data_IF_677043480006
#
_entry.id   IF_677043480006
#
_cell.length_a   1.000
_cell.length_b   1.000
_cell.length_c   1.000
_cell.angle_alpha   90.00
_cell.angle_beta   90.00
_cell.angle_gamma   90.00
#
_symmetry.space_group_name_H-M   'P 1'
#
loop_
_entity.id
_entity.type
_entity.pdbx_description
1 polymer ?
#
# COMPACT_ATOMS: atom_id res chain seq x y z
N UNK A 1 33.52 1.01 -9.53
CA UNK A 1 31.98 1.47 -8.30
C UNK A 1 32.48 2.12 -7.56
N UNK A 2 32.98 3.37 -6.95
CA UNK A 2 33.32 3.72 -5.60
C UNK A 2 31.77 4.27 -5.32
N UNK A 3 30.93 3.34 -4.13
CA UNK A 3 29.88 3.70 -3.48
C UNK A 3 30.65 4.44 -2.80
N UNK A 4 30.72 5.67 -2.47
CA UNK A 4 31.42 6.62 -1.75
C UNK A 4 31.02 6.09 -0.27
N UNK A 5 32.14 6.14 0.42
CA UNK A 5 32.19 5.34 1.86
C UNK A 5 31.38 6.58 2.69
N UNK A 6 31.22 7.81 2.25
CA UNK A 6 30.52 8.52 2.88
C UNK A 6 29.08 8.45 2.91
N UNK A 7 28.44 7.46 2.14
CA UNK A 7 26.99 7.48 1.97
C UNK A 7 26.62 6.16 2.77
N UNK A 8 27.66 5.23 2.92
CA UNK A 8 27.94 4.04 3.95
C UNK A 8 28.01 3.99 5.49
N UNK A 9 28.30 5.47 5.87
CA UNK A 9 28.35 5.65 7.38
C UNK A 9 26.75 6.35 7.63
N UNK A 10 26.37 7.44 6.67
CA UNK A 10 25.62 8.03 7.45
C UNK A 10 23.85 6.87 6.82
N UNK A 11 24.11 6.22 5.98
CA UNK A 11 22.69 5.39 6.19
C UNK A 11 23.03 4.11 6.73
N UNK A 12 24.45 3.82 6.96
CA UNK A 12 25.05 2.18 8.21
C UNK A 12 24.25 2.71 9.78
N UNK A 13 24.18 4.12 9.77
CA UNK A 13 24.19 4.65 11.67
C UNK A 13 22.25 4.62 11.58
N UNK A 14 21.73 4.99 10.72
CA UNK A 14 20.03 5.52 10.68
C UNK A 14 19.74 3.96 10.33
N UNK A 15 20.37 2.94 9.26
CA UNK A 15 20.02 1.74 8.90
C UNK A 15 20.09 1.16 10.05
N UNK A 16 21.26 1.04 10.75
CA UNK A 16 21.09 -0.03 12.21
C UNK A 16 19.89 0.14 13.06
N UNK A 17 19.49 0.78 13.27
CA UNK A 17 18.51 1.08 14.31
C UNK A 17 17.44 0.82 13.50
N UNK A 18 17.01 1.14 12.42
CA UNK A 18 16.12 0.01 11.30
C UNK A 18 15.56 -1.33 11.23
N UNK A 19 16.95 -1.89 11.31
CA UNK A 19 17.08 -3.01 10.56
C UNK A 19 16.83 -4.28 12.42
N UNK A 20 16.99 -3.37 13.56
CA UNK A 20 17.15 -3.95 14.95
C UNK A 20 15.82 -3.98 15.08
N UNK A 21 14.84 -2.77 15.14
CA UNK A 21 13.93 -2.58 15.00
C UNK A 21 13.04 -3.62 14.18
N UNK A 22 13.35 -3.34 13.13
CA UNK A 22 12.67 -4.53 11.86
C UNK A 22 12.50 -5.96 12.37
N UNK A 23 14.30 -6.60 12.76
CA UNK A 23 14.60 -7.68 13.33
C UNK A 23 13.06 -8.63 14.85
N UNK A 24 13.35 -7.21 15.54
CA UNK A 24 12.37 -7.32 16.75
C UNK A 24 10.89 -7.39 16.45
N UNK A 25 10.57 -6.46 15.92
CA UNK A 25 8.42 -6.42 14.97
C UNK A 25 8.69 -7.80 14.55
N UNK A 26 9.64 -8.29 13.70
CA UNK A 26 9.31 -10.04 12.61
C UNK A 26 9.89 -10.99 13.02
N UNK A 27 10.59 -11.00 14.66
CA UNK A 27 11.17 -12.35 14.76
C UNK A 27 12.16 -12.45 13.85
N UNK A 28 13.27 -11.34 12.82
CA UNK A 28 14.53 -12.57 12.51
C UNK A 28 15.50 -12.40 13.13
N UNK A 29 15.61 -13.60 12.76
CA UNK A 29 16.95 -14.00 13.40
C UNK A 29 18.07 -12.87 13.45
N UNK A 30 19.13 -12.51 13.65
CA UNK A 30 20.10 -11.50 13.63
C UNK A 30 21.02 -12.13 12.93
N UNK A 31 21.15 -13.41 12.88
CA UNK A 31 22.35 -14.36 12.05
C UNK A 31 21.93 -14.15 10.24
N UNK A 32 20.94 -13.66 9.92
CA UNK A 32 20.42 -14.20 8.99
C UNK A 32 21.38 -12.77 8.05
N UNK A 33 22.20 -13.29 6.96
CA UNK A 33 23.12 -12.21 6.46
C UNK A 33 21.93 -11.38 5.38
N UNK A 34 22.37 -10.35 4.63
CA UNK A 34 21.34 -10.00 3.27
C UNK A 34 22.08 -10.45 2.24
N UNK A 35 20.79 -10.96 1.29
CA UNK A 35 22.01 -10.69 -0.54
C UNK A 35 21.43 -9.50 -0.53
N UNK A 36 22.45 -9.13 -1.95
CA UNK A 36 21.98 -8.30 -2.54
C UNK A 36 22.37 -9.18 -4.15
N UNK A 37 21.37 -8.34 -4.98
CA UNK A 37 21.27 -8.88 -6.19
C UNK A 37 21.68 -7.55 -7.28
N UNK A 38 22.84 -7.99 -8.03
CA UNK A 38 22.81 -7.28 -9.52
C UNK A 38 22.60 -7.40 -10.55
N UNK A 39 22.19 -6.59 -11.28
CA UNK A 39 21.69 -6.20 -12.67
C UNK A 39 21.49 -5.38 -13.27
N UNK A 40 21.34 -5.41 -14.62
CA UNK A 40 21.11 -4.45 -15.67
C UNK A 40 20.34 -3.17 -15.31
N UNK A 41 20.35 -2.22 -15.17
CA UNK A 41 19.70 -1.27 -14.97
C UNK A 41 18.82 -0.92 -16.66
N UNK A 42 17.08 -0.38 -16.17
CA UNK A 42 16.10 -0.20 -17.76
C UNK A 42 15.83 0.84 -16.50
N UNK A 43 15.49 1.86 -17.76
CA UNK A 43 14.97 3.30 -17.83
C UNK A 43 13.33 3.47 -18.16
N UNK A 44 12.65 3.57 -17.33
CA UNK A 44 11.04 3.98 -17.73
C UNK A 44 10.60 5.37 -18.05
N UNK A 45 12.34 6.20 -17.52
CA UNK A 45 12.17 7.78 -18.03
C UNK A 45 12.57 8.34 -18.88
N UNK A 46 12.54 7.41 -20.45
CA UNK A 46 13.17 7.87 -21.56
C UNK A 46 12.16 8.31 -22.94
N UNK A 47 10.86 7.93 -22.47
CA UNK A 47 9.59 8.58 -22.84
C UNK A 47 8.70 8.16 -22.96
N UNK A 48 7.61 8.36 -24.11
CA UNK A 48 6.14 8.37 -23.51
C UNK A 48 5.89 6.55 -23.65
N UNK A 49 6.68 6.11 -24.29
CA UNK A 49 6.66 4.64 -24.70
C UNK A 49 7.57 3.79 -23.62
N UNK A 50 8.01 4.25 -22.46
CA UNK A 50 8.91 3.73 -21.24
C UNK A 50 7.98 4.69 -20.23
N UNK A 51 7.90 3.76 -18.94
CA UNK A 51 7.42 3.37 -17.81
C UNK A 51 8.26 2.58 -16.93
N UNK A 52 7.07 2.64 -15.49
CA UNK A 52 7.33 2.13 -14.73
C UNK A 52 6.17 1.32 -13.52
N UNK A 53 5.91 0.24 -12.82
CA UNK A 53 4.45 -0.19 -12.40
C UNK A 53 5.26 -1.19 -11.30
N UNK A 54 4.25 -1.08 -10.83
CA UNK A 54 3.68 -2.41 -9.49
C UNK A 54 2.54 -3.45 -10.18
N UNK A 55 2.01 -4.41 -10.19
CA UNK A 55 1.25 -5.40 -10.05
C UNK A 55 1.41 -6.15 -8.90
N UNK A 56 -0.03 -6.89 -8.93
CA UNK A 56 -0.81 -8.15 -8.49
C UNK A 56 -1.28 -8.74 -9.27
N UNK A 57 -0.98 -9.85 -8.92
CA UNK A 57 -1.46 -10.83 -10.24
C UNK A 57 -3.07 -11.48 -9.63
N UNK A 58 -3.85 -10.78 -8.61
CA UNK A 58 -4.97 -11.00 -8.36
C UNK A 58 -5.09 -9.83 -7.62
N UNK A 59 -6.56 -8.82 -7.05
CA UNK A 59 -6.91 -8.01 -6.63
C UNK A 59 -6.48 -8.10 -4.93
N UNK A 60 -5.34 -7.57 -4.50
CA UNK A 60 -4.77 -7.64 -3.05
C UNK A 60 -6.02 -7.55 -2.12
N UNK A 61 -7.31 -6.87 -2.73
CA UNK A 61 -8.41 -6.14 -1.32
C UNK A 61 -9.36 -7.03 -1.45
N UNK A 62 -9.46 -7.19 -2.73
CA UNK A 62 -10.54 -8.30 -2.50
C UNK A 62 -10.66 -10.08 -2.74
N UNK A 63 -9.24 -10.39 -3.52
CA UNK A 63 -8.67 -11.36 -3.83
C UNK A 63 -9.45 -11.80 -4.93
N UNK A 64 -10.25 -11.30 -6.10
CA UNK A 64 -10.62 -11.81 -7.26
C UNK A 64 -9.72 -11.75 -7.96
N UNK A 65 -10.15 -12.68 -9.01
CA UNK A 65 -8.55 -12.84 -10.23
C UNK A 65 -8.67 -12.27 -11.45
N UNK A 66 -8.54 -11.16 -11.01
CA UNK A 66 -8.06 -10.12 -11.79
C UNK A 66 -7.10 -9.42 -11.68
N UNK A 67 -5.84 -9.18 -12.82
CA UNK A 67 -4.78 -8.43 -13.12
C UNK A 67 -4.83 -7.04 -11.97
N UNK A 68 -4.49 -7.05 -10.95
CA UNK A 68 -4.45 -5.50 -10.66
C UNK A 68 -2.83 -4.58 -10.94
N UNK A 69 -3.21 -3.96 -11.80
CA UNK A 69 -1.56 -2.43 -11.57
C UNK A 69 -1.50 -1.56 -11.64
N UNK A 70 -1.00 -0.92 -11.30
CA UNK A 70 -0.70 0.59 -11.82
C UNK A 70 0.59 0.75 -12.29
N UNK A 71 0.82 1.95 -12.95
CA UNK A 71 1.77 2.26 -13.83
C UNK A 71 2.14 3.77 -13.79
N UNK A 72 2.95 4.46 -14.21
CA UNK A 72 3.34 5.49 -14.46
C UNK A 72 4.13 5.69 -16.04
N UNK A 73 3.27 6.20 -17.04
CA UNK A 73 4.59 6.25 -18.36
C UNK A 73 5.60 7.45 -17.70
N UNK A 74 7.09 7.81 -18.58
CA UNK A 74 8.22 8.39 -18.29
C UNK A 74 8.47 8.45 -16.93
N UNK A 75 9.00 7.79 -15.78
CA UNK A 75 9.27 7.56 -14.94
C UNK A 75 9.81 6.52 -13.75
N UNK A 76 10.05 6.57 -12.83
CA UNK A 76 11.17 5.94 -12.46
C UNK A 76 10.45 4.84 -11.44
N UNK A 77 10.84 3.69 -10.45
CA UNK A 77 10.40 2.88 -9.76
C UNK A 77 9.60 4.04 -8.78
N UNK A 78 10.59 5.06 -7.71
CA UNK A 78 10.20 5.91 -6.85
C UNK A 78 9.21 6.69 -7.40
N UNK A 79 8.53 6.77 -8.22
CA UNK A 79 7.79 8.18 -8.56
C UNK A 79 6.57 7.63 -8.36
N UNK A 80 6.47 6.26 -8.42
CA UNK A 80 5.34 5.27 -7.90
C UNK A 80 5.00 4.81 -6.58
N UNK A 81 6.65 4.35 -6.19
CA UNK A 81 6.49 3.64 -5.04
C UNK A 81 5.70 5.15 -3.57
N UNK A 82 6.86 6.72 -3.99
CA UNK A 82 6.44 7.47 -3.51
C UNK A 82 5.03 8.71 -3.25
N UNK A 83 4.62 7.65 -4.21
CA UNK A 83 2.97 8.65 -4.41
C UNK A 83 3.13 10.01 -4.65
N UNK A 84 3.95 10.53 -5.42
CA UNK A 84 4.22 11.82 -5.88
C UNK A 84 3.11 12.22 -6.97
N UNK A 85 3.27 10.81 -7.93
CA UNK A 85 1.85 11.33 -9.40
C UNK A 85 1.05 10.56 -9.13
N UNK A 86 0.04 10.57 -9.36
CA UNK A 86 -1.37 9.44 -9.60
C UNK A 86 -1.15 8.35 -10.67
N UNK A 87 -0.71 7.16 -10.38
CA UNK A 87 -0.52 6.54 -11.17
C UNK A 87 -1.84 5.77 -11.98
N UNK A 88 -1.63 5.32 -13.26
CA UNK A 88 -2.98 5.00 -14.27
C UNK A 88 -3.19 3.65 -13.90
N UNK A 89 -4.51 2.81 -13.95
CA UNK A 89 -4.39 1.22 -13.90
C UNK A 89 -4.53 0.80 -15.64
N UNK A 90 -4.52 -0.31 -14.80
CA UNK A 90 -3.85 -1.38 -15.99
C UNK A 90 -4.89 -1.67 -17.19
N UNK A 91 -6.18 -1.03 -16.53
CA UNK A 91 -7.21 -0.92 -17.86
C UNK A 91 -6.98 0.20 -18.82
N UNK A 92 -6.29 1.32 -18.31
CA UNK A 92 -5.60 2.05 -19.19
C UNK A 92 -4.45 2.02 -20.16
N UNK A 93 -3.95 0.91 -19.90
CA UNK A 93 -2.82 0.65 -20.03
C UNK A 93 -3.29 -0.32 -21.48
N UNK A 94 -4.23 -1.15 -21.82
CA UNK A 94 -4.95 -2.39 -23.08
C UNK A 94 -5.33 -1.47 -23.96
N UNK A 95 -5.50 0.06 -23.42
CA UNK A 95 -5.90 1.03 -24.97
C UNK A 95 -4.16 1.82 -25.24
N UNK A 96 -3.34 2.51 -24.06
CA UNK A 96 -2.26 2.56 -24.58
C UNK A 96 -1.19 1.85 -24.96
N UNK A 97 -0.75 0.79 -24.17
CA UNK A 97 0.31 0.34 -24.44
C UNK A 97 -0.18 -1.69 -24.72
N UNK A 98 -1.20 -2.08 -25.43
CA UNK A 98 -1.53 -2.87 -25.77
C UNK A 98 -0.43 -3.99 -25.10
N UNK A 99 0.48 -4.43 -26.36
CA UNK A 99 1.52 -5.20 -26.66
C UNK A 99 2.04 -5.65 -25.08
N UNK A 100 2.30 -4.47 -24.66
CA UNK A 100 2.86 -4.33 -23.09
C UNK A 100 1.80 -5.39 -21.92
N UNK A 101 0.66 -4.68 -21.67
CA UNK A 101 -0.78 -5.14 -21.58
C UNK A 101 -0.58 -6.47 -21.64
N UNK A 102 -0.09 -7.22 -22.69
CA UNK A 102 -0.08 -8.68 -22.72
C UNK A 102 0.44 -9.53 -22.15
N UNK A 103 1.74 -8.69 -22.46
CA UNK A 103 3.01 -9.06 -21.40
C UNK A 103 3.29 -9.37 -20.00
N UNK A 104 2.24 -8.36 -19.08
CA UNK A 104 1.90 -8.07 -18.04
C UNK A 104 1.08 -9.19 -17.67
N UNK A 105 0.15 -9.40 -18.67
CA UNK A 105 -0.86 -10.72 -17.85
C UNK A 105 -0.26 -12.08 -18.36
N UNK A 106 0.50 -12.07 -19.42
CA UNK A 106 1.14 -14.13 -19.03
C UNK A 106 2.03 -13.59 -17.94
N UNK A 107 2.90 -12.70 -18.23
CA UNK A 107 3.89 -12.64 -16.73
C UNK A 107 3.40 -12.75 -15.55
N UNK A 108 2.09 -12.28 -14.94
CA UNK A 108 1.57 -12.60 -14.08
C UNK A 108 0.64 -14.24 -13.87
N UNK A 109 0.61 -14.50 -15.10
CA UNK A 109 0.01 -16.04 -15.19
C UNK A 109 1.12 -17.20 -14.82
N UNK A 110 2.58 -16.82 -15.45
CA UNK A 110 3.36 -17.50 -15.04
C UNK A 110 4.17 -17.51 -13.97
N UNK A 111 4.42 -16.16 -13.34
CA UNK A 111 4.54 -16.01 -12.10
C UNK A 111 3.32 -16.49 -10.65
N UNK A 112 2.40 -16.67 -11.20
CA UNK A 112 1.51 -17.21 -9.88
C UNK A 112 1.24 -18.94 -10.14
N UNK A 113 1.54 -19.24 -11.15
CA UNK A 113 1.36 -21.18 -11.37
C UNK A 113 2.79 -21.08 -11.02
N UNK A 114 4.03 -20.52 -10.58
CA UNK A 114 5.59 -20.57 -10.34
C UNK A 114 5.14 -20.74 -8.92
N UNK A 115 5.05 -19.83 -8.35
CA UNK A 115 4.86 -19.69 -6.96
C UNK A 115 3.49 -20.15 -6.01
N UNK A 116 2.74 -20.53 -6.93
CA UNK A 116 1.47 -21.45 -6.32
C UNK A 116 0.63 -20.04 -5.10
N UNK A 117 1.59 -18.97 -5.31
CA UNK A 117 0.57 -18.10 -4.64
C UNK A 117 0.31 -16.43 -5.45
N UNK A 118 -0.43 -15.88 -5.00
CA UNK A 118 -0.40 -14.25 -5.18
C UNK A 118 0.31 -13.81 -5.34
N UNK A 119 0.87 -13.50 -6.27
CA UNK A 119 2.17 -12.53 -6.38
C UNK A 119 2.03 -10.94 -6.48
N UNK A 120 3.13 -9.93 -5.98
CA UNK A 120 3.22 -8.82 -6.05
C UNK A 120 4.63 -8.52 -7.08
N UNK A 121 4.66 -7.56 -8.20
CA UNK A 121 5.51 -7.95 -8.80
C UNK A 121 6.08 -6.50 -9.12
N UNK A 122 6.85 -6.18 -9.81
CA UNK A 122 7.13 -4.20 -9.93
C UNK A 122 7.99 -4.48 -11.37
N UNK A 123 7.82 -3.68 -12.33
CA UNK A 123 7.99 -3.98 -13.60
C UNK A 123 8.61 -2.25 -13.72
N UNK A 124 9.36 -2.35 -15.22
CA UNK A 124 9.81 -0.95 -16.34
C UNK A 124 9.38 -1.60 -17.31
N UNK A 125 8.87 -1.03 -18.31
CA UNK A 125 8.72 -0.50 -19.71
C UNK A 125 9.89 0.15 -20.26
N UNK A 126 10.60 -0.26 -21.66
CA UNK A 126 11.82 0.64 -22.31
C UNK A 126 11.46 0.30 -23.26
N UNK A 127 10.87 1.25 -24.32
CA UNK A 127 10.43 0.77 -25.78
C UNK A 127 9.30 -0.22 -25.99
N UNK A 128 8.46 0.11 -25.26
CA UNK A 128 7.61 -1.06 -25.41
C UNK A 128 7.70 -2.64 -25.17
N UNK A 129 9.01 -2.91 -24.23
CA UNK A 129 9.21 -4.03 -24.25
C UNK A 129 9.34 -3.87 -22.49
N UNK A 130 8.51 -5.04 -21.61
CA UNK A 130 8.38 -5.32 -20.38
C UNK A 130 9.99 -5.97 -19.93
N UNK A 131 10.10 -5.44 -18.78
CA UNK A 131 11.37 -5.79 -18.13
C UNK A 131 10.67 -6.25 -16.53
N UNK A 132 10.86 -7.27 -16.20
CA UNK A 132 10.50 -7.71 -14.52
C UNK A 132 11.79 -7.58 -13.72
N UNK A 133 11.15 -7.12 -12.93
CA UNK A 133 12.42 -5.89 -11.90
C UNK A 133 12.30 -6.86 -10.48
N UNK A 134 11.33 -7.24 -10.13
CA UNK A 134 11.33 -8.08 -9.13
C UNK A 134 9.90 -9.19 -8.68
N UNK A 135 9.93 -9.62 -7.89
CA UNK A 135 8.48 -10.13 -7.59
C UNK A 135 8.86 -10.87 -6.01
N UNK A 136 7.44 -11.18 -5.40
CA UNK A 136 7.64 -11.73 -4.22
C UNK A 136 5.85 -12.13 -3.99
N UNK A 137 5.63 -12.45 -2.50
CA UNK A 137 4.60 -12.72 -2.36
C UNK A 137 3.35 -11.65 -2.13
N UNK A 138 2.37 -11.64 -2.42
CA UNK A 138 1.41 -10.11 -2.61
C UNK A 138 1.06 -10.23 -1.00
N UNK A 139 1.23 -8.95 -0.49
CA UNK A 139 0.49 -8.14 0.62
C UNK A 139 -0.78 -8.18 0.45
N UNK A 140 -1.57 -8.60 0.58
CA UNK A 140 -3.15 -8.77 0.93
C UNK A 140 -4.38 -8.62 1.88
N UNK A 141 -5.32 -7.96 1.96
CA UNK A 141 -6.14 -8.37 3.14
C UNK A 141 -6.90 -9.74 3.34
N UNK A 142 -7.59 -9.82 4.66
CA UNK A 142 -7.60 -11.12 5.14
C UNK A 142 -8.71 -11.28 4.25
N UNK A 143 -9.99 -10.90 3.81
CA UNK A 143 -10.47 -11.22 2.71
C UNK A 143 -10.20 -11.72 1.79
N UNK A 144 -9.38 -10.96 1.25
CA UNK A 144 -8.44 -11.46 -0.19
C UNK A 144 -7.54 -12.70 0.27
N UNK A 145 -7.05 -12.57 1.31
CA UNK A 145 -5.90 -13.84 1.85
C UNK A 145 -7.11 -15.56 1.62
N UNK A 146 -8.09 -15.21 2.49
CA UNK A 146 -8.92 -16.49 2.48
C UNK A 146 -9.94 -16.91 1.21
N UNK A 147 -10.28 -15.65 0.30
CA UNK A 147 -10.63 -15.95 -1.02
C UNK A 147 -9.83 -16.58 -1.95
N UNK A 148 -8.64 -16.22 -1.66
CA UNK A 148 -7.34 -16.67 -2.78
C UNK A 148 -7.04 -17.97 -2.04
N UNK A 149 -7.03 -18.93 -1.11
CA UNK A 149 -6.58 -19.86 -0.53
C UNK A 149 -7.91 -20.61 -1.26
N UNK A 150 -9.05 -20.51 -0.90
CA UNK A 150 -10.16 -21.19 -1.39
C UNK A 150 -10.32 -21.27 -2.46
N UNK A 151 -9.85 -20.25 -3.76
CA UNK A 151 -9.87 -20.28 -5.25
C UNK A 151 -8.99 -20.61 -5.70
N UNK A 152 -7.27 -21.14 -5.05
CA UNK A 152 -6.28 -21.71 -5.31
C UNK A 152 -6.56 -23.02 -5.56
N UNK A 153 -7.36 -23.46 -4.27
CA UNK A 153 -7.84 -24.89 -4.15
C UNK A 153 -8.86 -25.72 -5.28
N UNK A 154 -9.61 -24.89 -5.40
CA UNK A 154 -10.44 -25.11 -6.61
C UNK A 154 -10.01 -25.04 -8.22
N UNK A 155 -8.78 -24.58 -8.04
CA UNK A 155 -8.23 -23.86 -9.58
C UNK A 155 -6.58 -25.59 -9.35
N UNK A 156 -6.67 -26.34 -8.20
CA UNK A 156 -5.77 -27.09 -8.27
C UNK A 156 -4.39 -26.74 -7.81
N UNK A 157 -4.07 -25.53 -7.68
CA UNK A 157 -3.11 -25.23 -7.51
C UNK A 157 -2.11 -25.68 -6.08
N UNK A 158 -3.12 -25.64 -4.74
CA UNK A 158 -2.82 -26.14 -3.60
C UNK A 158 -3.49 -27.18 -3.05
N UNK A 159 -2.90 -27.56 -2.30
CA UNK A 159 -4.04 -28.59 -1.09
C UNK A 159 -5.50 -27.51 -0.18
N UNK A 160 -6.32 -27.98 0.20
CA UNK A 160 -7.32 -27.90 1.48
C UNK A 160 -5.82 -27.56 2.89
N UNK A 161 -5.11 -28.31 2.79
CA UNK A 161 -3.98 -28.05 4.30
C UNK A 161 -3.28 -27.03 4.23
N UNK A 162 -2.68 -26.65 2.52
CA UNK A 162 -1.66 -25.70 2.26
C UNK A 162 -2.39 -23.99 2.51
N UNK A 163 -3.53 -24.15 1.83
CA UNK A 163 -4.81 -23.27 2.02
C UNK A 163 -5.18 -22.90 3.63
N UNK A 164 -5.36 -23.52 4.50
CA UNK A 164 -5.61 -23.32 5.75
C UNK A 164 -4.26 -22.88 6.38
N UNK A 165 -2.94 -23.11 6.21
CA UNK A 165 -1.72 -22.70 6.72
C UNK A 165 -1.47 -21.50 6.17
N UNK A 166 -1.91 -21.11 4.86
CA UNK A 166 -2.05 -19.70 3.93
C UNK A 166 -2.63 -18.43 4.65
N UNK A 167 -3.64 -18.82 5.76
CA UNK A 167 -4.85 -17.75 6.20
C UNK A 167 -4.31 -17.87 7.21
N UNK A 168 -3.69 -16.66 8.09
CA UNK A 168 -3.10 -16.43 8.99
C UNK A 168 -4.09 -15.66 9.91
N UNK A 169 -3.78 -16.13 11.78
CA UNK A 169 -4.70 -15.63 11.95
C UNK A 169 -4.87 -14.36 12.25
N UNK A 170 -4.26 -13.41 12.10
CA UNK A 170 -4.28 -12.03 12.15
C UNK A 170 -4.92 -11.68 10.47
N UNK A 171 -5.12 -12.29 9.92
CA UNK A 171 -6.13 -12.10 8.66
C UNK A 171 -7.34 -12.44 9.02
N UNK A 172 -7.88 -13.12 9.79
CA UNK A 172 -9.74 -13.45 10.03
C UNK A 172 -9.89 -12.55 11.13
N UNK A 173 -9.15 -11.91 12.68
CA UNK A 173 -9.29 -10.49 12.94
C UNK A 173 -9.39 -9.57 12.09
N UNK A 174 -9.25 -9.15 11.10
CA UNK A 174 -9.96 -7.91 9.75
C UNK A 174 -11.52 -8.51 9.61
N UNK A 175 -11.89 -9.66 9.80
CA UNK A 175 -13.55 -9.91 9.69
C UNK A 175 -13.82 -9.14 10.57
N UNK A 176 -13.33 -9.21 12.11
CA UNK A 176 -13.83 -8.48 13.19
C UNK A 176 -13.99 -6.63 12.94
N UNK A 177 -13.49 -6.17 11.70
CA UNK A 177 -13.47 -4.53 12.48
C UNK A 177 -14.68 -4.36 12.22
N UNK A 178 -14.99 -3.20 12.49
CA UNK A 178 -16.36 -2.17 12.53
C UNK A 178 -16.55 -1.49 10.52
N UNK A 179 -17.38 -1.91 10.73
CA UNK A 179 -18.06 -1.71 8.97
C UNK A 179 -19.21 -0.42 9.13
N UNK A 180 -18.95 0.37 8.15
CA UNK A 180 -20.66 1.30 8.26
C UNK A 180 -21.74 0.41 7.71
N UNK A 181 -22.80 0.57 8.65
CA UNK A 181 -24.27 0.32 8.40
C UNK A 181 -24.51 0.83 6.92
N UNK A 182 -24.84 -0.04 6.30
CA UNK A 182 -25.07 0.86 4.17
C UNK A 182 -26.28 1.93 4.59
N UNK A 183 -26.75 1.51 5.78
CA UNK A 183 -28.52 2.66 5.72
C UNK A 183 -28.13 4.27 6.13
N UNK A 184 -26.85 3.66 7.18
CA UNK A 184 -26.24 5.06 7.82
C UNK A 184 -25.22 5.73 7.13
N UNK A 185 -24.83 4.48 6.16
CA UNK A 185 -23.46 5.47 5.42
C UNK A 185 -24.58 6.42 4.32
N UNK A 186 -25.97 6.16 4.02
CA UNK A 186 -26.50 7.47 2.96
C UNK A 186 -27.11 8.94 4.10
N UNK A 187 -27.09 8.47 5.33
CA UNK A 187 -27.39 9.90 5.97
C UNK A 187 -26.03 10.90 6.12
N UNK A 188 -25.11 10.52 6.06
CA UNK A 188 -24.42 11.51 6.08
C UNK A 188 -23.71 11.94 4.92
N UNK A 189 -22.99 13.40 5.00
CA UNK A 189 -22.19 14.02 3.66
C UNK A 189 -21.06 13.34 3.24
N UNK A 190 -20.92 13.00 2.23
CA UNK A 190 -19.42 12.38 1.73
C UNK A 190 -18.48 14.09 1.65
N UNK A 191 -17.56 14.31 2.54
CA UNK A 191 -16.56 15.51 1.91
C UNK A 191 -15.60 15.33 0.99
N UNK A 192 -15.13 13.92 1.11
CA UNK A 192 -13.97 13.41 -0.54
C UNK A 192 -14.03 12.22 -0.82
N UNK A 193 -13.79 11.34 -1.44
CA UNK A 193 -13.70 9.80 -2.32
C UNK A 193 -11.84 9.88 -2.37
N UNK A 194 -11.46 8.51 -1.79
CA UNK A 194 -10.22 8.06 -2.22
C UNK A 194 -10.18 7.04 -2.84
N UNK A 195 -9.45 6.45 -2.83
CA UNK A 195 -8.65 4.62 -2.86
C UNK A 195 -9.37 4.26 -2.18
N UNK A 196 -10.09 3.05 -2.18
CA UNK A 196 -9.86 1.90 -0.84
C UNK A 196 -8.80 1.24 -1.00
N UNK A 197 -7.84 1.57 -0.34
CA UNK A 197 -6.67 0.69 0.35
C UNK A 197 -6.45 -0.33 0.86
N UNK A 198 -7.20 -0.65 2.04
CA UNK A 198 -7.49 -1.50 3.46
C UNK A 198 -8.98 -1.30 3.69
N UNK A 199 -10.26 -2.58 4.02
CA UNK A 199 -11.18 -2.61 4.73
C UNK A 199 -11.51 -1.88 6.27
N UNK A 200 -12.56 -1.78 6.10
CA UNK A 200 -12.72 -1.54 7.57
C UNK A 200 -13.32 -0.23 7.53
N UNK A 201 -13.99 0.37 8.78
CA UNK A 201 -14.52 1.41 9.41
C UNK A 201 -13.57 1.89 10.50
N UNK A 202 -12.99 3.49 9.99
CA UNK A 202 -11.90 3.98 11.45
C UNK A 202 -12.47 5.46 11.86
N UNK A 203 -12.44 5.42 13.11
CA UNK A 203 -12.88 6.75 13.79
C UNK A 203 -11.31 7.31 14.48
N UNK A 204 -11.38 8.32 15.20
CA UNK A 204 -10.57 9.01 15.79
C UNK A 204 -10.12 10.67 15.52
N UNK A 205 -9.66 10.86 16.76
CA UNK A 205 -8.41 12.33 16.48
C UNK A 205 -7.97 12.37 15.17
N UNK A 206 -8.14 13.06 14.95
CA UNK A 206 -7.29 13.73 13.63
C UNK A 206 -5.55 13.96 14.09
N UNK A 207 -4.70 13.35 13.61
CA UNK A 207 -2.98 13.74 13.65
C UNK A 207 -2.88 13.77 12.31
N UNK A 208 -1.85 14.43 11.71
CA UNK A 208 -1.28 15.19 11.13
C UNK A 208 0.23 14.94 10.59
N UNK A 209 0.73 14.00 11.60
CA UNK A 209 2.30 13.41 11.58
C UNK A 209 2.10 12.41 12.36
N UNK A 210 2.89 11.45 12.34
CA UNK A 210 3.61 10.34 12.69
C UNK A 210 3.55 10.92 14.54
N UNK A 211 4.38 11.49 14.48
CA UNK A 211 4.51 11.42 16.19
C UNK A 211 3.76 12.39 17.02
N UNK A 212 2.80 13.06 16.57
CA UNK A 212 1.13 12.89 17.42
C UNK A 212 0.35 11.88 17.83
N UNK A 213 0.49 11.04 15.91
CA UNK A 213 -0.42 9.93 16.18
C UNK A 213 -0.09 9.16 17.23
N UNK A 214 1.51 8.94 17.55
CA UNK A 214 2.17 8.46 18.74
C UNK A 214 1.04 8.66 20.20
N UNK A 215 1.93 9.93 19.94
CA UNK A 215 1.25 10.23 21.43
C UNK A 215 0.18 10.29 22.06
N UNK A 216 -0.82 10.67 21.01
CA UNK A 216 -1.57 10.53 20.98
C UNK A 216 -2.67 9.07 21.41
N UNK A 217 -2.06 8.03 20.32
CA UNK A 217 -2.40 6.25 20.93
C UNK A 217 -1.36 5.87 22.23
N UNK A 218 -0.62 6.52 22.57
CA UNK A 218 0.22 6.50 24.00
C UNK A 218 -1.35 6.63 24.98
N UNK A 219 -2.03 7.69 25.01
CA UNK A 219 -2.71 8.24 26.06
C UNK A 219 -4.34 7.70 25.90
N UNK A 220 -4.77 6.66 24.86
CA UNK A 220 -5.17 5.87 24.48
C UNK A 220 -6.81 6.83 23.92
N UNK A 221 -6.60 7.32 22.97
CA UNK A 221 -7.60 7.91 22.30
C UNK A 221 -7.38 7.21 20.26
N UNK A 222 -8.27 6.97 20.23
CA UNK A 222 -8.39 6.54 18.98
C UNK A 222 -7.69 7.95 18.00
N UNK A 223 -7.28 7.43 17.21
CA UNK A 223 -6.38 8.36 15.74
C UNK A 223 -6.93 7.73 14.29
N UNK A 224 -7.01 9.46 13.83
CA UNK A 224 -6.70 8.78 12.24
C UNK A 224 -5.70 10.15 11.64
N UNK A 225 -4.56 9.11 11.12
CA UNK A 225 -3.65 10.06 10.44
C UNK A 225 -4.02 10.26 9.23
N UNK A 226 -3.70 11.42 9.01
CA UNK A 226 -4.27 12.07 7.83
C UNK A 226 -3.30 12.96 7.44
N UNK A 227 -2.25 12.69 6.04
CA UNK A 227 -1.03 13.32 5.59
C UNK A 227 -1.48 13.39 4.11
N UNK A 228 -0.21 14.10 3.89
CA UNK A 228 -0.21 13.96 2.13
C UNK A 228 0.18 12.92 1.23
N UNK A 229 1.34 12.55 1.94
CA UNK A 229 1.40 11.38 1.41
C UNK A 229 2.09 10.62 2.84
N UNK A 230 2.67 8.85 3.12
CA UNK A 230 3.74 8.69 4.03
C UNK A 230 4.79 7.88 3.46
N UNK A 231 5.71 8.31 4.26
CA UNK A 231 7.27 7.71 3.96
C UNK A 231 7.43 6.30 5.25
N UNK A 232 8.57 5.06 5.28
CA UNK A 232 8.91 4.69 5.86
C UNK A 232 9.50 4.85 7.57
N UNK A 233 9.09 6.42 7.32
CA UNK A 233 10.28 6.75 8.65
C UNK A 233 8.45 7.21 9.53
N UNK A 234 7.21 6.96 8.93
CA UNK A 234 5.83 7.27 9.72
C UNK A 234 5.16 5.88 9.79
N UNK A 235 5.88 4.39 9.66
CA UNK A 235 5.71 3.81 10.58
C UNK A 235 5.40 3.08 12.00
N UNK A 236 5.75 4.00 12.55
CA UNK A 236 4.95 4.33 14.20
C UNK A 236 4.31 4.69 14.17
N UNK A 237 3.51 6.35 13.47
CA UNK A 237 2.08 6.70 13.61
C UNK A 237 1.40 5.85 12.79
N UNK A 238 1.81 5.15 11.90
CA UNK A 238 0.74 4.20 11.24
C UNK A 238 0.18 3.12 12.00
N UNK A 239 1.26 2.51 12.33
CA UNK A 239 1.01 1.24 13.84
C UNK A 239 -0.24 1.59 15.10
N UNK A 240 0.33 3.25 15.27
CA UNK A 240 -0.79 4.18 16.61
C UNK A 240 -1.79 4.33 16.18
N UNK A 241 -2.15 4.55 14.78
CA UNK A 241 -3.63 4.99 13.62
C UNK A 241 -4.73 4.01 13.65
N UNK A 242 -5.53 3.98 13.98
CA UNK A 242 -6.99 3.34 13.74
C UNK A 242 -7.13 3.11 12.51
N UNK A 243 -7.00 4.74 11.91
CA UNK A 243 -6.90 4.32 10.24
C UNK A 243 -6.12 5.47 9.88
N UNK A 244 -5.66 4.99 8.18
CA UNK A 244 -4.45 6.44 7.60
C UNK A 244 -5.63 6.58 6.69
N UNK A 245 -5.47 8.05 6.11
CA UNK A 245 -6.38 9.19 5.29
C UNK A 245 -4.99 9.54 4.42
N UNK A 246 -4.65 9.38 3.12
CA UNK A 246 -3.67 10.02 2.53
C UNK A 246 -4.39 11.10 0.89
N UNK A 247 -3.50 11.71 0.93
CA UNK A 247 -4.41 13.12 -0.27
C UNK A 247 -3.42 12.57 -0.95
N UNK A 248 -2.26 11.77 -1.18
CA UNK A 248 -1.53 11.58 -2.68
C UNK A 248 -2.02 10.12 -2.30
N UNK A 249 -1.41 9.15 -3.93
CA UNK A 249 -1.17 7.96 -3.54
C UNK A 249 -1.98 7.19 -4.26
N UNK A 250 -1.48 5.63 -4.88
CA UNK A 250 -2.26 4.34 -5.30
C UNK A 250 -2.64 3.50 -4.35
N UNK A 251 -3.30 2.27 -4.83
CA UNK A 251 -3.54 1.38 -3.87
C UNK A 251 -2.05 0.29 -3.79
N UNK A 252 -1.12 0.80 -4.51
CA UNK A 252 0.15 0.37 -4.43
C UNK A 252 1.62 1.20 -3.62
N UNK A 253 1.12 2.19 -3.17
CA UNK A 253 2.05 3.23 -2.35
C UNK A 253 2.14 2.61 -1.28
N UNK A 254 3.20 3.52 -0.20
CA UNK A 254 3.41 2.93 1.22
C UNK A 254 2.30 2.85 2.02
N UNK A 255 1.43 3.84 2.36
CA UNK A 255 0.67 3.95 2.75
C UNK A 255 -0.65 2.61 2.91
N UNK A 256 -0.60 2.14 1.58
CA UNK A 256 -1.93 1.35 1.00
C UNK A 256 -1.13 0.09 1.65
N UNK A 257 0.27 -0.22 0.78
CA UNK A 257 0.88 -1.56 1.22
C UNK A 257 1.18 -2.05 2.61
N UNK A 258 1.67 -0.93 3.69
CA UNK A 258 1.77 -0.85 5.08
C UNK A 258 0.31 -1.19 5.56
N UNK A 259 -0.32 -0.20 5.34
CA UNK A 259 -2.11 -0.45 5.95
C UNK A 259 -2.66 -1.88 5.99
N UNK A 260 -2.64 -2.59 4.54
CA UNK A 260 -2.65 -3.69 4.66
C UNK A 260 -2.18 -4.58 5.38
N UNK A 261 -1.23 -4.61 5.31
CA UNK A 261 0.11 -5.53 6.44
C UNK A 261 -0.27 -5.16 7.66
N UNK A 262 -0.75 -3.80 7.89
CA UNK A 262 -1.12 -3.84 9.47
C UNK A 262 -2.47 -3.98 9.89
N UNK A 263 -3.12 -4.52 9.53
CA UNK A 263 -4.59 -4.66 9.15
C UNK A 263 -5.09 -3.02 9.55
N UNK A 264 -4.62 -1.94 9.07
CA UNK A 264 -5.63 -0.90 9.40
C UNK A 264 -6.58 0.14 7.92
N UNK A 265 -7.49 0.07 8.46
CA UNK A 265 -8.57 0.80 7.93
C UNK A 265 -7.37 1.81 6.66
N UNK A 266 -7.52 2.08 5.19
CA UNK A 266 -6.61 2.67 4.72
C UNK A 266 -7.23 3.34 3.75
N UNK A 267 -7.57 4.76 3.26
CA UNK A 267 -8.05 5.66 2.16
C UNK A 267 -6.63 6.48 1.46
N UNK A 268 -6.40 6.02 0.27
CA UNK A 268 -5.07 7.27 -0.34
C UNK A 268 -6.25 7.30 -1.60
N UNK A 269 -5.10 8.51 -1.56
CA UNK A 269 -5.04 9.59 -2.92
C UNK A 269 -6.85 9.88 -3.02
N UNK A 270 -7.28 10.93 -2.01
CA UNK A 270 -8.16 11.65 -1.71
C UNK A 270 -7.70 13.04 -1.86
N UNK A 271 -7.60 13.34 -3.51
CA UNK A 271 -6.43 14.07 -3.86
C UNK A 271 -7.29 15.75 -3.83
N UNK A 272 -8.84 15.85 -2.86
CA UNK A 272 -8.91 17.33 -2.46
C UNK A 272 -8.67 17.90 -0.77
N UNK A 273 -7.84 16.61 -0.27
CA UNK A 273 -7.37 16.99 0.69
C UNK A 273 -6.38 17.98 0.65
N UNK A 274 -6.18 18.99 1.70
CA UNK A 274 -4.71 19.81 1.57
C UNK A 274 -4.94 19.85 2.85
N UNK A 275 -3.36 19.38 3.18
CA UNK A 275 -2.84 18.76 4.86
C UNK A 275 -1.96 20.10 4.77
N UNK A 276 -2.50 21.11 5.82
CA UNK A 276 -1.55 22.22 6.81
C UNK A 276 -1.08 21.84 8.02
N UNK A 277 0.70 21.45 8.13
CA UNK A 277 0.98 20.94 9.42
C UNK A 277 1.06 22.33 10.36
N UNK A 278 1.36 23.51 9.60
CA UNK A 278 1.99 24.75 10.50
C UNK A 278 -0.02 25.10 11.33
N UNK A 279 -0.48 25.15 10.35
CA UNK A 279 -1.63 25.36 10.97
C UNK A 279 -2.60 24.48 11.62
N UNK A 280 -2.16 22.91 11.81
CA UNK A 280 -2.42 21.78 12.45
C UNK A 280 -3.92 21.91 11.79
N UNK A 281 -4.25 22.00 10.65
CA UNK A 281 -5.63 21.46 10.02
C UNK A 281 -5.48 20.89 8.63
N UNK A 282 -6.45 21.02 8.07
CA UNK A 282 -6.37 20.17 6.82
C UNK A 282 -7.98 20.79 6.32
N UNK A 283 -7.86 20.64 4.86
CA UNK A 283 -9.37 21.22 4.20
C UNK A 283 -9.49 20.47 3.23
N UNK A 284 -10.84 20.63 2.88
CA UNK A 284 -11.85 19.55 1.28
C UNK A 284 -12.37 21.04 0.91
N UNK A 285 -11.94 21.41 -0.09
CA UNK A 285 -13.05 22.45 -0.37
C UNK A 285 -12.94 23.52 0.57
N UNK A 286 -14.04 24.20 0.89
CA UNK A 286 -14.06 25.17 1.78
C UNK A 286 -14.80 24.68 3.42
N UNK A 287 -14.42 23.26 3.57
CA UNK A 287 -14.74 23.16 4.96
C UNK A 287 -13.19 22.59 5.73
N UNK A 288 -12.66 23.44 6.96
CA UNK A 288 -11.63 23.33 7.44
C UNK A 288 -11.46 21.94 9.10
N UNK A 289 -11.22 21.49 8.79
CA UNK A 289 -10.75 20.28 10.13
C UNK A 289 -9.80 21.03 10.99
N UNK A 290 -9.55 20.86 12.44
CA UNK A 290 -8.55 21.19 12.89
C UNK A 290 -8.15 19.96 14.01
N UNK A 291 -6.91 19.36 13.70
CA UNK A 291 -6.21 18.44 14.24
C UNK A 291 -6.34 18.81 15.89
N UNK A 292 -7.08 17.49 16.33
CA UNK A 292 -6.51 17.27 18.14
C UNK A 292 -8.35 17.93 18.51
N UNK A 293 -8.32 19.22 18.03
CA UNK A 293 -9.61 19.53 18.56
C UNK A 293 -11.27 18.71 18.07
N UNK A 294 -11.29 18.14 16.73
CA UNK A 294 -12.39 17.69 16.26
C UNK A 294 -11.99 16.37 16.39
N UNK A 295 -13.27 15.43 16.78
CA UNK A 295 -13.86 13.80 17.00
C UNK A 295 -13.90 14.05 15.77
N UNK A 296 -12.89 13.17 14.97
CA UNK A 296 -13.50 12.38 13.42
C UNK A 296 -14.73 11.03 13.53
N UNK A 297 -15.53 11.61 14.30
CA UNK A 297 -16.63 10.13 14.02
C UNK A 297 -16.61 10.07 12.62
N UNK A 298 -15.80 8.80 12.43
CA UNK A 298 -15.92 8.41 10.89
C UNK A 298 -17.23 7.72 10.82
N UNK A 299 -18.62 7.22 12.03
CA UNK A 299 -19.60 6.64 11.68
C UNK A 299 -20.66 7.98 10.82
N UNK A 300 -20.05 9.29 11.05
CA UNK A 300 -21.15 10.37 11.29
C UNK A 300 -20.64 11.46 10.05
N UNK A 301 -19.00 11.45 9.88
CA UNK A 301 -19.28 12.80 9.45
C UNK A 301 -18.08 12.26 7.70
N UNK A 302 -17.13 10.89 7.64
CA UNK A 302 -15.90 10.98 7.23
C UNK A 302 -15.66 9.33 6.83
N UNK A 303 -16.33 9.05 6.04
CA UNK A 303 -16.24 7.84 5.55
C UNK A 303 -16.43 7.79 3.62
#
# INVERSE_FOLDING_TARGET
FQAEDGIRDSVASRGLGDVYKRQKQYDIPSEIGTAVTVQSMVFGNMGNDCGTGVGFTRDPLSGEKELFAEYLLNAQGEDVVAGIRTPKNIKTMQRELRKVHSQIENTAKILERHFRDMQDFEFTIENEVLYLLQTRSGKRSGIAAAKIACDMVKETLISKEEAVLRVEPEHLEQFLFPIFNPEDKKKFDIMTRGLAASPGAASGRVALDAQTAVELGKKGKRVVLVTQETSPDDIHGMAAAHGLLTARGGRTSHAAVVGRQMGKVCVVGAEEIKVDIANRSFSVGNKIILSLIHISEPTRRYA
#
